data_IF_446407988414
#
_entry.id   IF_446407988414
#
_cell.length_a   1.000
_cell.length_b   1.000
_cell.length_c   1.000
_cell.angle_alpha   90.00
_cell.angle_beta   90.00
_cell.angle_gamma   90.00
#
_symmetry.space_group_name_H-M   'P 1'
#
loop_
_entity.id
_entity.type
_entity.pdbx_description
1 polymer ?
#
# COMPACT_ATOMS: atom_id res chain seq x y z
N UNK A 1 -21.27 24.30 -19.58
CA UNK A 1 -20.13 24.25 -20.10
C UNK A 1 -19.02 24.22 -18.74
N UNK A 2 -18.35 23.02 -19.16
CA UNK A 2 -17.27 22.45 -19.03
C UNK A 2 -16.52 21.26 -19.45
N UNK A 3 -17.42 20.81 -20.82
CA UNK A 3 -16.96 19.55 -21.06
C UNK A 3 -15.39 19.45 -21.37
N UNK A 4 -14.58 19.35 -20.40
CA UNK A 4 -12.87 20.04 -21.34
C UNK A 4 -11.88 18.93 -21.01
N UNK A 5 -12.24 17.65 -20.37
CA UNK A 5 -11.04 17.22 -19.99
C UNK A 5 -11.37 15.39 -20.19
N UNK A 6 -12.26 15.55 -20.62
CA UNK A 6 -12.62 13.84 -21.25
C UNK A 6 -11.74 13.44 -22.33
N UNK A 7 -10.73 14.31 -23.20
CA UNK A 7 -10.04 13.84 -24.64
C UNK A 7 -8.64 14.14 -24.32
N UNK A 8 -7.50 14.35 -23.35
CA UNK A 8 -6.51 14.38 -23.11
C UNK A 8 -5.34 12.68 -22.95
N UNK A 9 -5.06 13.28 -23.63
CA UNK A 9 -3.39 12.15 -23.64
C UNK A 9 -2.49 12.05 -22.55
N UNK A 10 -2.30 10.80 -21.59
CA UNK A 10 -1.68 11.40 -20.38
C UNK A 10 -0.99 9.80 -20.31
N UNK A 11 0.27 9.75 -19.63
CA UNK A 11 1.10 8.96 -19.54
C UNK A 11 0.37 7.84 -18.21
N UNK A 12 0.74 6.65 -18.39
CA UNK A 12 -0.20 5.20 -17.58
C UNK A 12 0.02 5.70 -16.17
N UNK A 13 1.56 6.20 -15.53
CA UNK A 13 1.57 6.48 -14.39
C UNK A 13 0.29 7.17 -13.97
N UNK A 14 -0.17 8.41 -14.62
CA UNK A 14 -0.79 9.56 -14.15
C UNK A 14 -2.47 9.04 -14.51
N UNK A 15 -3.01 8.22 -15.38
CA UNK A 15 -3.78 7.46 -15.51
C UNK A 15 -4.18 6.54 -14.37
N UNK A 16 -3.53 5.65 -14.15
CA UNK A 16 -3.41 4.43 -13.05
C UNK A 16 -3.25 5.50 -12.00
N UNK A 17 -2.89 6.54 -11.33
CA UNK A 17 -2.78 7.22 -10.03
C UNK A 17 -4.35 7.65 -9.93
N UNK A 18 -4.79 8.03 -10.72
CA UNK A 18 -5.96 9.08 -11.14
C UNK A 18 -7.37 7.84 -10.95
N UNK A 19 -7.44 6.50 -11.89
CA UNK A 19 -7.92 5.78 -11.52
C UNK A 19 -8.20 4.45 -9.76
N UNK A 20 -6.95 4.88 -9.60
CA UNK A 20 -6.68 4.04 -8.09
C UNK A 20 -7.12 4.87 -6.78
N UNK A 21 -6.08 6.04 -6.99
CA UNK A 21 -6.38 7.14 -5.57
C UNK A 21 -7.10 8.42 -6.04
N UNK A 22 -7.43 8.56 -6.98
CA UNK A 22 -7.86 10.16 -7.09
C UNK A 22 -9.15 9.57 -6.11
N UNK A 23 -10.01 10.85 -6.20
CA UNK A 23 -11.37 10.88 -5.10
C UNK A 23 -12.35 9.77 -5.98
N UNK A 24 -12.34 9.52 -6.82
CA UNK A 24 -13.28 8.28 -7.57
C UNK A 24 -12.82 7.00 -7.71
N UNK A 25 -11.50 7.14 -7.08
CA UNK A 25 -10.83 5.88 -7.02
C UNK A 25 -10.63 4.89 -6.62
N UNK A 26 -10.05 3.54 -6.84
CA UNK A 26 -10.88 2.20 -6.54
C UNK A 26 -10.71 1.97 -4.97
N UNK A 27 -9.48 2.15 -4.77
CA UNK A 27 -8.93 2.22 -3.46
C UNK A 27 -9.66 3.23 -1.99
N UNK A 28 -10.62 4.91 -2.58
CA UNK A 28 -11.10 5.10 -1.54
C UNK A 28 -12.48 4.88 -1.70
N UNK A 29 -13.13 3.90 -2.81
CA UNK A 29 -14.52 3.49 -2.68
C UNK A 29 -14.81 2.52 -1.34
N UNK A 30 -15.96 2.53 -0.45
CA UNK A 30 -16.34 2.23 0.63
C UNK A 30 -15.95 0.42 0.57
N UNK A 31 -16.84 -0.06 -0.94
CA UNK A 31 -16.54 -1.36 -1.36
C UNK A 31 -15.05 -1.84 -1.03
N UNK A 32 -14.25 -1.32 -1.49
CA UNK A 32 -12.50 -1.16 -1.23
C UNK A 32 -12.30 -2.91 -1.98
N UNK A 33 -10.59 -3.10 -1.67
CA UNK A 33 -10.25 -4.19 -2.32
C UNK A 33 -10.97 -5.87 -1.37
N UNK A 34 -11.42 -5.57 -0.33
CA UNK A 34 -12.33 -6.36 0.25
C UNK A 34 -13.20 -7.07 -0.10
N UNK A 35 -13.95 -6.10 -0.94
CA UNK A 35 -15.33 -6.55 -1.29
C UNK A 35 -15.19 -7.11 -2.66
N UNK A 36 -13.88 -7.57 -3.26
CA UNK A 36 -13.28 -7.85 -4.14
C UNK A 36 -12.47 -9.05 -4.41
N UNK A 37 -11.69 -9.05 -3.29
CA UNK A 37 -10.71 -9.87 -3.29
C UNK A 37 -10.04 -10.47 -1.49
N UNK A 38 -9.74 -11.69 -1.50
CA UNK A 38 -9.41 -12.46 -0.52
C UNK A 38 -7.44 -12.27 -0.61
N UNK A 39 -7.36 -11.16 0.10
CA UNK A 39 -5.07 -11.40 0.10
C UNK A 39 -5.74 -12.33 1.12
N UNK A 40 -3.74 -12.90 1.20
CA UNK A 40 -3.28 -13.93 1.69
C UNK A 40 -3.58 -13.57 3.58
N UNK A 41 -3.26 -12.44 3.81
CA UNK A 41 -3.84 -11.78 5.40
C UNK A 41 -5.28 -12.04 5.68
N UNK A 42 -6.14 -12.09 4.76
CA UNK A 42 -7.50 -12.55 5.25
C UNK A 42 -7.78 -14.01 5.31
N UNK A 43 -6.59 -15.10 4.69
CA UNK A 43 -6.69 -16.52 4.74
C UNK A 43 -6.54 -17.04 5.34
N UNK A 44 -5.36 -16.79 6.86
CA UNK A 44 -5.24 -17.45 7.83
C UNK A 44 -4.24 -16.58 8.76
N UNK A 45 -4.30 -16.48 10.35
CA UNK A 45 -3.42 -16.06 11.12
C UNK A 45 -2.06 -16.43 10.97
N UNK A 46 -1.53 -17.23 9.99
CA UNK A 46 -0.32 -18.17 9.87
C UNK A 46 0.55 -17.13 9.20
N UNK A 47 0.10 -15.99 8.20
CA UNK A 47 0.95 -14.85 8.07
C UNK A 47 1.36 -13.96 8.66
N UNK A 48 0.04 -13.40 9.80
CA UNK A 48 0.45 -12.72 10.55
C UNK A 48 1.30 -13.20 11.46
N UNK A 49 1.86 -14.32 11.87
CA UNK A 49 2.26 -14.80 12.81
C UNK A 49 3.61 -14.82 12.46
N UNK A 50 3.98 -15.35 11.04
CA UNK A 50 5.46 -15.54 10.08
C UNK A 50 5.58 -14.05 10.20
N UNK A 51 4.88 -12.80 10.08
CA UNK A 51 5.33 -11.62 10.12
C UNK A 51 5.50 -11.37 11.48
N UNK A 52 5.04 -11.49 13.16
CA UNK A 52 5.33 -11.06 13.83
C UNK A 52 6.62 -12.21 14.49
N UNK A 53 6.99 -13.06 13.93
CA UNK A 53 8.29 -13.63 14.12
C UNK A 53 9.41 -13.17 13.36
N UNK A 54 9.05 -12.42 12.24
CA UNK A 54 10.18 -11.52 11.39
C UNK A 54 10.72 -10.00 12.36
N UNK A 55 9.26 -9.69 13.12
CA UNK A 55 9.50 -8.66 13.57
C UNK A 55 10.31 -8.62 15.31
N UNK A 56 10.42 -9.71 15.52
CA UNK A 56 11.00 -10.26 17.01
C UNK A 56 12.63 -10.84 16.55
N UNK A 57 13.05 -11.27 15.16
CA UNK A 57 14.53 -11.34 14.80
C UNK A 57 14.48 -9.88 14.26
N UNK A 58 13.76 -9.02 13.84
CA UNK A 58 14.54 -7.43 13.72
C UNK A 58 14.76 -7.19 14.90
N UNK A 59 13.98 -7.37 15.89
CA UNK A 59 14.54 -6.64 17.38
C UNK A 59 15.57 -7.23 17.82
N UNK A 60 15.76 -8.25 17.69
CA UNK A 60 17.16 -8.98 18.61
C UNK A 60 18.34 -8.57 17.67
N UNK A 61 18.36 -8.33 16.32
CA UNK A 61 19.19 -7.70 15.17
C UNK A 61 19.77 -5.91 15.84
N UNK A 62 18.29 -5.44 16.33
CA UNK A 62 18.68 -3.79 16.41
C UNK A 62 18.88 -3.79 18.17
N UNK A 63 19.38 -5.11 18.29
CA UNK A 63 19.56 -4.91 20.10
C UNK A 63 18.75 -4.74 21.27
N UNK A 64 17.24 -5.16 20.90
CA UNK A 64 16.10 -5.09 21.51
C UNK A 64 16.23 -3.36 22.05
N UNK A 65 16.00 -2.29 21.56
CA UNK A 65 15.59 -0.67 21.46
C UNK A 65 14.36 -0.52 22.33
N UNK A 66 14.43 -0.11 23.01
CA UNK A 66 13.31 0.80 24.08
C UNK A 66 12.08 0.75 23.25
N UNK A 67 12.16 1.31 21.94
CA UNK A 67 10.68 1.25 21.41
C UNK A 67 10.90 0.41 20.02
N UNK A 68 10.04 -0.04 19.21
CA UNK A 68 10.23 -1.00 17.91
C UNK A 68 8.72 -0.90 17.53
N UNK A 69 9.27 0.44 16.39
CA UNK A 69 8.62 0.32 15.34
C UNK A 69 7.89 -1.38 14.32
N UNK A 70 6.66 -1.11 13.67
CA UNK A 70 6.19 -1.62 13.47
C UNK A 70 5.56 -0.85 12.12
N UNK A 71 5.50 -0.82 10.47
CA UNK A 71 4.86 -0.37 9.96
C UNK A 71 4.26 -1.07 9.03
N UNK A 72 2.62 -1.31 9.00
CA UNK A 72 2.05 -2.16 8.20
C UNK A 72 1.47 -1.22 6.50
N UNK A 73 2.67 -1.01 5.53
CA UNK A 73 2.46 -0.18 4.46
C UNK A 73 1.13 -1.08 3.43
N UNK A 74 0.12 0.03 3.19
CA UNK A 74 -1.08 -0.39 2.29
C UNK A 74 -2.01 -0.92 3.16
N UNK A 75 -2.05 -0.69 4.53
CA UNK A 75 -2.53 -1.48 5.40
C UNK A 75 -4.39 -2.14 5.75
N UNK A 76 -4.48 -1.56 4.25
CA UNK A 76 -5.92 -1.74 3.91
C UNK A 76 -6.86 -1.64 4.90
N UNK A 77 -7.57 -2.34 5.73
CA UNK A 77 -8.34 -2.35 7.12
C UNK A 77 -7.74 -2.96 8.79
N UNK A 78 -6.48 -2.48 8.42
CA UNK A 78 -5.34 -2.72 9.62
C UNK A 78 -5.86 -4.55 9.93
N UNK A 79 -6.09 -5.36 9.00
CA UNK A 79 -5.80 -6.96 9.42
C UNK A 79 -4.69 -7.46 9.68
N UNK A 80 -3.46 -7.10 9.01
CA UNK A 80 -1.97 -7.45 9.69
C UNK A 80 -1.86 -7.16 10.63
N UNK A 81 -1.35 -5.51 11.06
CA UNK A 81 -1.20 -4.81 12.24
C UNK A 81 -1.83 -5.39 13.47
N UNK A 82 -3.40 -5.92 13.00
CA UNK A 82 -4.11 -6.30 14.07
C UNK A 82 -3.64 -8.00 14.80
N UNK A 83 -3.33 -8.81 13.94
CA UNK A 83 -2.85 -9.80 13.92
C UNK A 83 -1.61 -10.33 14.19
N UNK A 84 -0.72 -9.45 13.92
CA UNK A 84 0.90 -9.41 14.19
C UNK A 84 0.74 -8.76 15.80
N UNK A 85 -0.03 -7.85 15.97
CA UNK A 85 0.12 -7.27 17.54
C UNK A 85 -0.32 -8.31 18.52
N UNK A 86 -1.18 -9.12 18.02
CA UNK A 86 -2.06 -10.45 18.75
C UNK A 86 -0.70 -11.69 18.95
N UNK A 87 0.20 -11.99 18.05
CA UNK A 87 0.71 -12.89 18.13
C UNK A 87 2.29 -12.68 18.47
N UNK A 88 2.65 -10.86 18.86
CA UNK A 88 3.94 -11.13 20.05
C UNK A 88 3.97 -11.30 20.99
N UNK A 89 5.16 -12.05 21.64
CA UNK A 89 5.76 -11.76 22.67
C UNK A 89 4.91 -10.71 23.57
N UNK A 90 4.71 -10.84 24.75
CA UNK A 90 4.18 -9.68 25.46
C UNK A 90 5.44 -8.79 25.84
N UNK A 91 6.76 -9.00 26.14
CA UNK A 91 7.47 -8.50 26.13
C UNK A 91 7.86 -7.57 25.32
N UNK A 92 7.94 -7.72 23.59
CA UNK A 92 7.97 -7.20 22.88
C UNK A 92 6.73 -6.35 22.28
N UNK A 93 5.55 -6.80 22.12
CA UNK A 93 4.02 -5.94 22.15
C UNK A 93 4.12 -4.96 22.93
N UNK A 94 4.57 -5.20 24.44
CA UNK A 94 4.45 -3.54 25.24
C UNK A 94 5.23 -2.66 24.84
N UNK A 95 6.43 -2.64 23.85
CA UNK A 95 7.07 -1.96 23.31
C UNK A 95 7.22 -1.24 22.20
N UNK A 96 6.38 -2.22 21.51
CA UNK A 96 6.28 -1.94 19.71
C UNK A 96 5.21 -0.73 20.05
N UNK A 97 5.32 0.10 18.90
CA UNK A 97 4.39 1.16 18.03
C UNK A 97 3.95 0.29 16.91
N UNK A 98 2.76 0.68 16.76
CA UNK A 98 2.17 0.20 15.44
C UNK A 98 1.61 1.03 14.76
N UNK A 99 1.75 1.13 13.30
CA UNK A 99 1.52 2.21 12.24
C UNK A 99 0.70 0.85 10.86
N UNK A 100 -0.38 1.75 10.93
CA UNK A 100 -1.28 1.34 9.38
C UNK A 100 -0.74 2.85 9.32
N UNK A 101 -0.01 2.07 7.81
CA UNK A 101 0.04 3.64 6.32
C UNK A 101 -1.64 3.18 5.70
N UNK A 102 -2.24 3.97 5.23
CA UNK A 102 -3.27 3.78 4.27
C UNK A 102 -4.10 4.87 4.20
N UNK A 103 -4.40 5.31 2.85
CA UNK A 103 -5.71 6.40 2.13
C UNK A 103 -6.79 6.59 2.66
N UNK A 104 -7.15 5.13 3.03
CA UNK A 104 -8.67 5.21 2.74
C UNK A 104 -8.79 5.47 4.54
N UNK A 105 -10.14 5.66 4.73
CA UNK A 105 -10.25 6.13 6.23
C UNK A 105 -10.19 5.42 7.34
N UNK A 106 -9.88 5.39 8.49
CA UNK A 106 -9.57 4.19 9.61
C UNK A 106 -10.78 3.68 9.75
N UNK A 107 -10.87 2.12 9.81
CA UNK A 107 -12.01 1.51 10.01
C UNK A 107 -12.50 1.64 11.67
N UNK A 108 -13.76 1.54 11.49
CA UNK A 108 -14.45 1.68 12.85
C UNK A 108 -13.88 0.49 13.44
N UNK A 109 -13.60 0.34 15.19
CA UNK A 109 -13.40 -0.51 16.17
C UNK A 109 -11.88 -1.01 15.83
N UNK A 110 -10.84 -0.46 14.78
CA UNK A 110 -9.63 -0.52 14.85
C UNK A 110 -8.48 -0.15 16.44
N UNK A 111 -8.32 -1.21 16.69
CA UNK A 111 -7.60 -0.79 18.66
C UNK A 111 -6.85 0.44 18.30
N UNK A 112 -7.07 1.50 19.24
CA UNK A 112 -6.18 2.35 19.57
C UNK A 112 -5.26 2.68 19.59
N UNK A 113 -4.34 1.41 20.06
CA UNK A 113 -2.79 0.94 19.93
C UNK A 113 -2.30 1.31 18.31
N UNK A 114 -2.87 1.05 17.14
CA UNK A 114 -2.21 1.00 16.21
C UNK A 114 -2.44 2.67 15.68
N UNK A 115 -1.62 3.50 15.05
CA UNK A 115 -1.86 4.89 14.69
C UNK A 115 -1.47 4.72 13.34
N UNK A 116 -2.66 5.56 12.57
CA UNK A 116 -3.27 5.45 11.34
C UNK A 116 -3.31 6.80 10.40
N UNK A 117 -1.91 6.71 9.20
CA UNK A 117 -0.93 7.70 8.69
C UNK A 117 -1.63 7.02 7.41
N UNK A 118 -1.47 8.87 6.73
CA UNK A 118 -1.44 8.76 5.26
C UNK A 118 -0.19 8.59 4.47
N UNK A 119 0.84 8.71 5.24
CA UNK A 119 2.50 8.35 4.76
C UNK A 119 3.33 7.89 6.13
N UNK A 120 4.45 6.69 5.69
CA UNK A 120 4.91 6.05 6.86
C UNK A 120 6.11 7.76 7.66
N UNK A 121 6.37 6.93 9.23
CA UNK A 121 6.89 7.66 9.71
C UNK A 121 8.23 7.94 9.10
N UNK A 122 8.89 9.30 8.93
CA UNK A 122 9.84 9.75 8.85
C UNK A 122 11.60 8.82 9.31
N UNK A 123 11.44 8.43 10.48
CA UNK A 123 12.08 7.52 11.23
C UNK A 123 11.54 6.27 11.82
N UNK A 124 12.21 5.25 11.46
CA UNK A 124 11.49 3.30 11.83
C UNK A 124 12.82 3.00 12.47
N UNK A 125 12.80 2.56 13.51
CA UNK A 125 13.22 1.75 14.08
C UNK A 125 12.79 0.35 14.24
N UNK A 126 12.86 -0.59 13.68
CA UNK A 126 12.30 -2.13 13.14
C UNK A 126 11.91 -2.42 11.80
N UNK A 127 10.50 -2.80 11.72
CA UNK A 127 10.13 -3.45 10.51
C UNK A 127 9.21 -2.42 9.90
N UNK A 128 9.51 -2.17 8.31
CA UNK A 128 8.67 -1.60 7.75
C UNK A 128 8.07 -3.12 6.59
N UNK A 129 6.80 -3.13 6.72
CA UNK A 129 6.21 -4.42 5.83
C UNK A 129 5.37 -3.88 4.60
N UNK A 130 5.33 -4.44 3.73
CA UNK A 130 4.77 -3.74 2.68
C UNK A 130 4.33 -5.35 1.62
N UNK A 131 2.86 -6.10 2.33
CA UNK A 131 2.51 -6.84 1.52
C UNK A 131 1.51 -6.64 0.24
N UNK A 132 2.23 -7.13 -1.37
CA UNK A 132 1.17 -6.89 -2.20
C UNK A 132 1.39 -4.78 -2.28
N UNK A 133 1.53 -4.17 -2.09
CA UNK A 133 1.76 -3.10 -2.49
C UNK A 133 2.38 -2.36 -3.57
N UNK A 134 3.54 -2.84 -3.85
CA UNK A 134 4.46 -2.44 -4.88
C UNK A 134 4.04 -2.15 -6.44
N UNK A 135 3.12 -3.99 -6.53
CA UNK A 135 2.19 -4.25 -7.76
C UNK A 135 1.12 -2.69 -8.22
N UNK A 136 1.05 -2.60 -6.88
CA UNK A 136 -0.32 -1.05 -7.32
C UNK A 136 -0.06 -0.25 -7.21
N UNK A 137 1.72 0.23 -6.96
CA UNK A 137 2.57 1.73 -7.40
C UNK A 137 2.33 2.07 -9.15
N UNK A 138 1.41 2.90 -9.15
CA UNK A 138 1.41 3.53 -10.91
C UNK A 138 2.99 4.06 -11.33
N UNK A 139 3.13 3.34 -12.82
CA UNK A 139 4.35 3.38 -13.43
C UNK A 139 4.05 4.04 -14.87
N UNK A 140 5.11 4.60 -15.39
CA UNK A 140 4.78 4.59 -17.31
C UNK A 140 5.10 3.24 -17.29
N UNK A 141 4.52 3.64 -18.63
CA UNK A 141 4.71 2.14 -19.63
C UNK A 141 5.37 2.78 -20.64
N UNK A 142 6.44 1.81 -21.55
CA UNK A 142 7.39 2.45 -22.69
C UNK A 142 6.60 1.50 -23.19
N UNK A 143 6.93 1.46 -24.93
CA UNK A 143 6.84 0.35 -25.95
C UNK A 143 8.03 0.67 -26.95
N UNK A 144 8.60 -0.23 -27.30
CA UNK A 144 9.83 0.12 -28.53
C UNK A 144 8.99 0.09 -29.75
N UNK A 145 9.39 1.10 -30.54
CA UNK A 145 9.15 1.39 -31.65
C UNK A 145 9.61 0.83 -32.95
N UNK A 146 8.72 0.52 -34.65
CA UNK A 146 9.14 0.19 -35.06
C UNK A 146 10.90 0.44 -35.86
N UNK A 147 11.24 2.04 -35.25
CA UNK A 147 12.66 2.31 -35.44
C UNK A 147 13.33 1.59 -34.07
N UNK A 148 13.20 1.16 -33.57
CA UNK A 148 14.17 0.65 -32.31
C UNK A 148 14.15 1.49 -30.95
N UNK A 149 13.07 2.88 -30.97
CA UNK A 149 12.83 4.03 -30.16
C UNK A 149 12.45 3.08 -28.92
N UNK A 150 12.53 3.46 -27.85
CA UNK A 150 11.59 3.04 -26.52
C UNK A 150 10.48 4.51 -26.36
N UNK A 151 9.48 4.74 -26.21
CA UNK A 151 8.84 5.69 -26.33
C UNK A 151 7.46 5.69 -25.04
N UNK A 152 7.31 6.55 -24.47
CA UNK A 152 5.92 6.32 -23.14
C UNK A 152 4.42 5.96 -24.54
N UNK A 153 4.01 5.21 -23.51
CA UNK A 153 2.45 4.50 -23.68
C UNK A 153 1.80 5.71 -22.97
N UNK A 154 1.14 6.22 -24.26
CA UNK A 154 0.03 7.34 -23.79
C UNK A 154 -1.34 6.25 -23.48
N UNK A 155 -2.52 7.09 -22.53
CA UNK A 155 -3.51 6.23 -22.88
C UNK A 155 -4.82 7.61 -22.64
N UNK A 156 -6.01 6.94 -23.19
CA UNK A 156 -7.43 8.04 -23.18
C UNK A 156 -8.16 7.46 -21.70
N UNK A 157 -9.09 8.02 -21.29
CA UNK A 157 -9.82 7.52 -20.65
C UNK A 157 -10.69 6.20 -21.27
N UNK A 158 -10.83 6.20 -22.21
CA UNK A 158 -11.30 4.77 -22.99
C UNK A 158 -10.55 4.27 -22.69
N UNK A 159 -9.45 4.15 -22.77
CA UNK A 159 -8.07 2.84 -22.81
C UNK A 159 -7.42 2.80 -24.14
N UNK A 160 -7.80 3.82 -24.84
CA UNK A 160 -7.22 3.61 -25.89
C UNK A 160 -5.94 4.33 -25.87
N UNK A 161 -4.89 3.83 -26.64
CA UNK A 161 -3.39 3.73 -26.41
C UNK A 161 -2.72 4.60 -27.90
N UNK A 162 -1.98 5.42 -27.88
CA UNK A 162 -0.74 5.67 -28.07
C UNK A 162 0.41 5.39 -27.77
N UNK A 163 1.67 5.67 -29.24
CA UNK A 163 3.29 6.01 -28.66
C UNK A 163 2.96 7.62 -28.66
N UNK A 164 4.07 7.84 -27.54
CA UNK A 164 4.48 9.71 -27.60
C UNK A 164 5.79 9.95 -27.71
N UNK A 165 6.02 11.04 -26.66
CA UNK A 165 7.89 11.21 -26.96
C UNK A 165 8.65 9.97 -26.10
N UNK A 166 9.99 9.56 -26.69
CA UNK A 166 10.82 9.03 -26.00
C UNK A 166 10.93 9.47 -24.31
#
# INVERSE_FOLDING_TARGET
>A
MTDGTADEWRGWRAATEAALYGPDGFYRRPEGPAGHFRTSVHASPLFAEAVARLLCRVDEALERPAALDFVDMAAGRGELVTGVLAALPTDVAARTRAYAVEIADRPPGLDHRIEWLPEPPHAITGLLFANEWLDNVPVEVAEVDSAGVARRVLVRRDGTERLGEP
#
